data_IF_405682518535
#
_entry.id   IF_405682518535
#
_cell.length_a   1.000
_cell.length_b   1.000
_cell.length_c   1.000
_cell.angle_alpha   90.00
_cell.angle_beta   90.00
_cell.angle_gamma   90.00
#
_symmetry.space_group_name_H-M   'P 1'
#
loop_
_entity.id
_entity.type
_entity.pdbx_description
1 polymer ?
#
# COMPACT_ATOMS: atom_id res chain seq x y z
N UNK A 1 -19.01 -2.66 4.03
CA UNK A 1 -17.09 -2.24 3.81
C UNK A 1 -16.67 -2.70 1.95
N UNK A 2 -16.57 -1.59 1.22
CA UNK A 2 -15.87 -1.69 0.00
C UNK A 2 -14.11 -1.22 0.15
N UNK A 3 -13.70 -1.38 -0.33
CA UNK A 3 -11.94 -1.76 -0.93
C UNK A 3 -11.52 -1.28 -2.35
N UNK A 4 -11.24 -0.30 -3.00
CA UNK A 4 -11.16 0.23 -4.37
C UNK A 4 -10.15 -0.52 -4.70
N UNK A 5 -10.10 -0.89 -5.92
CA UNK A 5 -9.08 -1.57 -6.43
C UNK A 5 -7.78 -1.23 -6.74
N UNK A 6 -7.53 0.23 -6.91
CA UNK A 6 -6.14 0.62 -6.81
C UNK A 6 -5.44 0.54 -5.10
N UNK A 7 -6.23 -0.15 -4.20
CA UNK A 7 -5.74 0.07 -3.12
C UNK A 7 -5.34 -1.50 -2.75
N UNK A 8 -6.19 -2.25 -3.16
CA UNK A 8 -6.28 -3.63 -3.11
C UNK A 8 -4.73 -4.72 -4.13
N UNK A 9 -4.83 -3.75 -5.24
CA UNK A 9 -4.13 -4.30 -6.65
C UNK A 9 -2.51 -3.87 -6.29
N UNK A 10 -2.11 -2.92 -5.17
CA UNK A 10 -1.37 -2.06 -5.27
C UNK A 10 0.22 -3.33 -4.95
N UNK A 11 -0.34 -4.34 -4.38
CA UNK A 11 0.68 -5.48 -4.26
C UNK A 11 1.75 -5.72 -5.29
N UNK A 12 1.42 -5.88 -6.30
CA UNK A 12 1.81 -6.10 -7.66
C UNK A 12 3.11 -5.12 -8.02
N UNK A 13 2.48 -3.80 -8.17
CA UNK A 13 3.49 -2.36 -8.12
C UNK A 13 4.36 -2.57 -7.22
N UNK A 14 3.91 -2.88 -6.00
CA UNK A 14 5.32 -2.74 -4.63
C UNK A 14 6.62 -3.85 -4.99
N UNK A 15 5.40 -5.51 -5.50
CA UNK A 15 6.53 -5.97 -5.44
C UNK A 15 7.39 -5.67 -6.89
N UNK A 16 7.30 -5.43 -7.73
CA UNK A 16 7.86 -4.65 -8.47
C UNK A 16 8.95 -3.15 -8.28
N UNK A 17 8.76 -2.45 -7.32
CA UNK A 17 9.34 -1.37 -6.62
C UNK A 17 10.76 -2.31 -5.73
N UNK A 18 9.97 -3.75 -5.11
CA UNK A 18 11.38 -4.59 -4.07
C UNK A 18 12.25 -4.99 -5.27
N UNK A 19 11.43 -6.07 -6.38
CA UNK A 19 12.69 -6.30 -7.23
C UNK A 19 14.01 -4.55 -7.60
N UNK A 20 13.20 -3.87 -8.13
CA UNK A 20 14.15 -3.14 -8.64
C UNK A 20 15.23 -2.74 -7.50
N UNK A 21 15.03 -3.07 -6.19
CA UNK A 21 15.73 -2.54 -4.48
C UNK A 21 16.60 -3.33 -4.44
N UNK A 22 16.35 -4.82 -4.90
CA UNK A 22 17.06 -5.75 -4.86
C UNK A 22 18.43 -5.61 -5.86
N UNK A 23 17.90 -5.51 -7.12
CA UNK A 23 18.58 -5.21 -8.19
C UNK A 23 19.51 -4.13 -8.08
N UNK A 24 19.33 -2.99 -7.36
CA UNK A 24 20.33 -1.39 -7.07
C UNK A 24 21.22 -2.28 -6.22
N UNK A 25 20.86 -2.96 -4.99
CA UNK A 25 21.41 -3.35 -3.61
C UNK A 25 22.30 -5.05 -4.24
N UNK A 26 22.29 -5.08 -5.09
CA UNK A 26 23.08 -6.30 -5.81
C UNK A 26 22.80 -7.84 -4.83
N UNK A 27 21.50 -7.68 -3.94
CA UNK A 27 21.26 -8.59 -3.07
C UNK A 27 20.25 -9.69 -3.25
N UNK A 28 20.20 -10.22 -3.12
CA UNK A 28 18.43 -11.40 -3.19
C UNK A 28 17.90 -11.66 -1.70
N UNK A 29 16.35 -11.17 -1.30
CA UNK A 29 15.76 -11.52 0.02
C UNK A 29 15.40 -12.69 -0.60
N UNK A 30 15.41 -13.30 0.83
CA UNK A 30 14.09 -14.95 0.84
C UNK A 30 12.92 -14.15 0.42
N UNK A 31 12.06 -15.51 -0.10
CA UNK A 31 10.43 -15.06 -0.13
C UNK A 31 9.87 -15.15 1.13
N UNK A 32 10.03 -15.57 2.24
CA UNK A 32 9.86 -15.02 3.43
C UNK A 32 10.03 -13.27 3.77
N UNK A 33 11.42 -12.79 3.76
CA UNK A 33 11.70 -11.60 3.42
C UNK A 33 11.07 -10.74 2.79
N UNK A 34 10.44 -10.81 1.21
CA UNK A 34 9.50 -10.09 0.67
C UNK A 34 8.23 -10.13 0.93
N UNK A 35 7.66 -10.76 1.51
CA UNK A 35 6.50 -11.29 1.87
C UNK A 35 6.07 -10.27 3.32
N UNK A 36 7.29 -10.26 4.19
CA UNK A 36 7.48 -9.46 5.31
C UNK A 36 7.21 -7.83 4.98
N UNK A 37 7.96 -7.72 3.83
CA UNK A 37 8.30 -6.26 3.40
C UNK A 37 6.67 -5.79 2.61
N UNK A 38 6.52 -6.83 1.49
CA UNK A 38 5.13 -6.82 1.51
C UNK A 38 3.93 -5.85 2.08
N UNK A 39 3.49 -7.25 3.21
CA UNK A 39 2.86 -6.96 4.06
C UNK A 39 2.94 -5.50 4.79
N UNK A 40 3.97 -5.26 5.15
CA UNK A 40 4.03 -3.71 5.83
C UNK A 40 3.53 -2.79 4.98
N UNK A 41 4.12 -2.75 3.50
CA UNK A 41 3.27 -1.92 2.30
C UNK A 41 2.04 -2.36 2.35
N UNK A 42 1.29 -2.80 2.79
CA UNK A 42 0.29 -3.27 2.53
C UNK A 42 -0.35 -2.52 3.45
N UNK A 43 -0.26 -2.75 4.98
CA UNK A 43 -0.16 -1.68 6.12
C UNK A 43 -0.45 -0.83 5.89
N UNK A 44 0.79 0.08 5.42
CA UNK A 44 0.68 0.92 5.35
C UNK A 44 0.00 1.62 4.23
N UNK A 45 -0.90 1.17 3.48
CA UNK A 45 -1.72 1.92 2.46
C UNK A 45 -3.28 1.56 2.76
N UNK A 46 -3.01 0.75 4.20
CA UNK A 46 -4.49 0.75 4.48
C UNK A 46 -4.73 1.74 5.61
N UNK A 47 -3.43 2.06 5.93
CA UNK A 47 -3.55 2.92 7.39
C UNK A 47 -3.47 4.40 6.64
N UNK A 48 -3.34 4.78 5.07
CA UNK A 48 -3.34 6.06 4.59
C UNK A 48 -4.99 5.78 4.37
N UNK A 49 -5.55 5.19 3.64
CA UNK A 49 -6.79 4.95 3.61
C UNK A 49 -7.58 5.45 4.64
N UNK A 50 -7.59 4.56 5.46
CA UNK A 50 -8.20 5.04 7.00
C UNK A 50 -8.17 6.26 7.56
N UNK A 51 -6.77 6.87 7.61
CA UNK A 51 -6.30 8.36 7.65
C UNK A 51 -7.43 9.09 7.15
N UNK A 52 -7.29 8.84 5.53
CA UNK A 52 -7.98 10.35 4.75
C UNK A 52 -9.33 10.04 4.08
N UNK A 53 -9.70 8.57 4.84
CA UNK A 53 -10.84 8.11 4.76
C UNK A 53 -12.32 8.10 5.63
N UNK A 54 -11.89 8.17 6.94
CA UNK A 54 -12.15 8.41 7.87
C UNK A 54 -12.70 9.47 8.03
N UNK A 55 -14.88 9.53 8.08
CA UNK A 55 -15.56 10.26 7.61
C UNK A 55 -15.71 10.62 9.76
N UNK A 56 -15.85 12.26 10.22
CA UNK A 56 -16.58 12.24 11.36
C UNK A 56 -17.75 11.34 12.53
N UNK A 57 -18.08 10.72 11.73
CA UNK A 57 -19.02 9.45 12.21
C UNK A 57 -18.67 8.24 12.37
N UNK A 58 -17.15 8.31 12.19
CA UNK A 58 -16.05 7.28 12.19
C UNK A 58 -16.17 6.01 10.71
N UNK A 59 -17.23 6.34 10.28
CA UNK A 59 -17.25 5.81 8.76
C UNK A 59 -15.89 5.52 7.90
N UNK A 60 -15.72 4.54 7.41
CA UNK A 60 -14.11 4.63 6.74
C UNK A 60 -14.56 4.41 5.05
N UNK A 61 -14.78 5.75 3.82
CA UNK A 61 -14.61 6.48 2.78
C UNK A 61 -13.23 5.51 1.98
N UNK A 62 -12.84 4.32 2.28
CA UNK A 62 -11.97 3.61 1.70
C UNK A 62 -11.32 3.96 0.15
N UNK A 63 -12.30 4.64 -0.46
CA UNK A 63 -12.15 5.25 -2.05
C UNK A 63 -12.09 6.43 -1.86
N UNK A 64 -12.43 7.61 -1.19
CA UNK A 64 -11.78 8.65 -0.86
C UNK A 64 -10.84 8.52 -0.43
N UNK A 65 -10.09 7.79 1.17
CA UNK A 65 -8.79 7.96 1.57
C UNK A 65 -7.59 7.31 0.35
N UNK A 66 -7.73 6.88 0.30
CA UNK A 66 -7.06 6.32 -1.19
C UNK A 66 -6.88 7.20 -2.11
N UNK A 67 -8.07 7.80 -2.89
CA UNK A 67 -7.51 8.98 -3.83
C UNK A 67 -6.81 10.38 -3.04
N UNK A 68 -7.12 10.54 -1.47
CA UNK A 68 -6.24 11.71 -1.08
C UNK A 68 -4.90 11.02 -0.74
N UNK A 69 -5.00 9.99 -0.41
CA UNK A 69 -3.37 9.45 -0.05
C UNK A 69 -2.64 9.41 -1.64
N UNK A 70 -3.48 8.81 -2.70
CA UNK A 70 -2.39 9.05 -4.00
C UNK A 70 -2.05 10.61 -3.81
N UNK A 71 -3.22 11.30 -4.12
CA UNK A 71 -2.93 12.70 -4.28
C UNK A 71 -1.94 13.27 -4.06
N UNK A 72 -1.96 13.65 -2.55
CA UNK A 72 -1.05 13.82 -1.65
C UNK A 72 0.60 13.54 -1.75
N UNK A 73 0.56 12.56 -2.29
CA UNK A 73 2.44 12.10 -2.60
C UNK A 73 2.57 12.32 -3.92
N UNK A 74 2.18 12.85 -4.68
CA UNK A 74 2.69 12.66 -6.15
C UNK A 74 2.99 14.67 -5.81
#
# INVERSE_FOLDING_TARGET
MYAPGKAVNAGGVATSGLEMSQNAMHLSWSAAEVDEKLHAIMHGIHAQCVKYGTEPDGYINYVKGANIAGFMKV
#
